data_IF_903095317792
#
_entry.id   IF_903095317792
#
_cell.length_a   1.000
_cell.length_b   1.000
_cell.length_c   1.000
_cell.angle_alpha   90.00
_cell.angle_beta   90.00
_cell.angle_gamma   90.00
#
_symmetry.space_group_name_H-M   'P 1'
#
loop_
_entity.id
_entity.type
_entity.pdbx_description
1 polymer ?
#
# COMPACT_ATOMS: atom_id res chain seq x y z
N UNK A 1 11.61 15.06 5.71
CA UNK A 1 12.14 13.86 6.02
C UNK A 1 10.66 13.07 6.51
N UNK A 2 10.20 11.62 5.59
CA UNK A 2 8.74 11.25 6.15
C UNK A 2 8.24 10.71 5.11
N UNK A 3 8.83 11.32 3.60
CA UNK A 3 7.95 10.10 2.42
C UNK A 3 7.74 9.29 2.25
N UNK A 4 8.99 8.52 3.01
CA UNK A 4 8.95 6.64 3.10
C UNK A 4 7.77 6.26 3.87
N UNK A 5 7.96 6.91 5.36
CA UNK A 5 7.36 6.82 6.20
C UNK A 5 5.86 6.56 5.90
N UNK A 6 5.49 7.60 5.35
CA UNK A 6 3.25 8.39 4.41
C UNK A 6 3.63 7.16 3.70
N UNK A 7 4.50 6.87 2.47
CA UNK A 7 4.10 5.83 1.38
C UNK A 7 3.99 4.22 2.08
N UNK A 8 4.80 4.13 3.30
CA UNK A 8 4.42 2.55 3.22
C UNK A 8 2.99 2.48 4.16
N UNK A 9 2.58 3.49 4.90
CA UNK A 9 1.66 4.18 6.15
C UNK A 9 0.11 3.55 4.65
N UNK A 10 0.35 4.63 3.80
CA UNK A 10 -0.89 4.60 2.61
C UNK A 10 -0.85 3.21 1.72
N UNK A 11 0.40 2.65 2.04
CA UNK A 11 0.00 1.66 0.88
C UNK A 11 -0.29 -0.03 2.03
N UNK A 12 0.07 0.28 3.57
CA UNK A 12 -0.48 -0.99 3.98
C UNK A 12 -2.21 -0.52 4.31
N UNK A 13 -2.61 0.72 3.95
CA UNK A 13 -3.88 1.10 4.09
C UNK A 13 -4.89 0.42 3.17
N UNK A 14 -4.36 0.54 2.45
CA UNK A 14 -4.85 0.49 0.80
C UNK A 14 -4.66 -1.62 0.46
N UNK A 15 -3.82 -2.13 1.06
CA UNK A 15 -4.08 -3.55 1.29
C UNK A 15 -4.90 -3.90 1.90
N UNK A 16 -5.10 -3.29 3.21
CA UNK A 16 -5.77 -3.62 4.07
C UNK A 16 -7.16 -2.98 3.21
N UNK A 17 -7.94 -2.13 3.13
CA UNK A 17 -9.09 -1.87 2.58
C UNK A 17 -9.64 -2.59 1.49
N UNK A 18 -8.35 -2.97 0.24
CA UNK A 18 -9.04 -4.19 -0.70
C UNK A 18 -9.15 -5.53 0.23
N UNK A 19 -8.69 -6.08 1.18
CA UNK A 19 -8.53 -7.37 1.83
C UNK A 19 -10.14 -7.56 2.58
N UNK A 20 -10.28 -5.58 3.01
CA UNK A 20 -11.59 -6.05 3.78
C UNK A 20 -12.94 -5.44 2.68
N UNK A 21 -12.49 -5.11 1.64
CA UNK A 21 -13.96 -5.52 0.30
C UNK A 21 -13.55 -6.71 -0.41
N UNK A 22 -12.76 -7.81 -0.10
CA UNK A 22 -12.96 -9.08 -0.82
C UNK A 22 -12.39 -8.81 -2.37
N UNK A 23 -11.32 -7.57 -2.47
CA UNK A 23 -11.05 -7.67 -3.87
C UNK A 23 -9.42 -8.06 -3.96
N UNK A 24 -8.95 -7.98 -2.36
CA UNK A 24 -7.59 -8.93 -3.24
C UNK A 24 -7.46 -9.88 -1.40
N UNK A 25 -7.31 -11.00 -1.42
CA UNK A 25 -7.82 -12.38 -0.95
C UNK A 25 -6.22 -12.16 0.23
N UNK A 26 -6.35 -12.78 1.22
CA UNK A 26 -5.93 -12.77 2.07
C UNK A 26 -4.39 -13.28 1.97
N UNK A 27 -4.01 -14.36 1.20
CA UNK A 27 -2.89 -14.91 0.57
C UNK A 27 -2.23 -14.50 -0.44
N UNK A 28 -3.27 -13.13 -1.34
CA UNK A 28 -2.63 -12.59 -2.33
C UNK A 28 -1.84 -11.75 -1.75
N UNK A 29 -0.47 -11.75 -2.90
CA UNK A 29 0.47 -10.89 -2.99
C UNK A 29 -0.40 -9.45 -3.20
N UNK A 30 0.25 -8.03 -2.51
CA UNK A 30 -0.02 -6.63 -3.15
C UNK A 30 1.01 -6.15 -4.63
N UNK A 31 0.44 -6.30 -5.87
CA UNK A 31 1.23 -5.65 -6.72
C UNK A 31 2.02 -4.84 -6.84
N UNK A 32 2.21 -3.86 -6.05
CA UNK A 32 2.53 -2.07 -5.79
C UNK A 32 2.99 -2.60 -4.84
N UNK A 33 4.15 -1.65 -5.05
CA UNK A 33 5.35 -1.31 -4.29
C UNK A 33 5.34 -0.26 -3.14
N UNK A 34 5.46 -0.32 -2.06
CA UNK A 34 5.37 1.03 -0.83
C UNK A 34 6.00 2.06 -1.67
N UNK A 35 7.35 2.08 -2.64
CA UNK A 35 7.63 2.74 -3.01
C UNK A 35 6.95 3.61 -4.27
N UNK A 36 6.11 2.79 -4.75
CA UNK A 36 5.20 3.47 -6.24
C UNK A 36 4.18 4.68 -5.47
N UNK A 37 4.16 4.50 -3.84
CA UNK A 37 3.31 5.67 -3.13
C UNK A 37 4.15 6.61 -2.25
N UNK A 38 5.39 6.78 -3.11
CA UNK A 38 6.43 8.04 -2.94
C UNK A 38 6.27 8.79 -3.43
N UNK A 39 5.92 10.08 -3.54
CA UNK A 39 6.63 11.34 -3.99
C UNK A 39 7.78 11.79 -4.80
N UNK A 40 6.80 11.73 -6.22
CA UNK A 40 7.61 12.20 -6.73
C UNK A 40 8.44 13.70 -7.13
N UNK A 41 9.30 14.01 -7.31
CA UNK A 41 9.81 15.29 -6.95
C UNK A 41 11.23 15.66 -8.33
#
# INVERSE_FOLDING_TARGET
>A
KGRKAIALVYWLLARQVLRNRGILSSDEEFDLEPTDFELKI
#
